data_IF_629972673692
#
_entry.id   IF_629972673692
#
_cell.length_a   1.000
_cell.length_b   1.000
_cell.length_c   1.000
_cell.angle_alpha   90.00
_cell.angle_beta   90.00
_cell.angle_gamma   90.00
#
_symmetry.space_group_name_H-M   'P 1'
#
loop_
_entity.id
_entity.type
_entity.pdbx_description
1 polymer ?
#
# COMPACT_ATOMS: atom_id res chain seq x y z
N UNK A 1 15.65 11.81 -1.99
CA UNK A 1 14.76 11.24 -2.41
C UNK A 1 15.13 9.96 -1.97
N UNK A 2 14.42 9.07 -1.86
CA UNK A 2 14.38 7.79 -1.64
C UNK A 2 14.38 7.24 -3.06
N UNK A 3 15.09 6.16 -3.21
CA UNK A 3 15.48 5.52 -4.37
C UNK A 3 14.35 4.92 -5.03
N UNK A 4 13.77 4.56 -5.97
CA UNK A 4 12.93 3.71 -6.60
C UNK A 4 13.16 1.98 -5.88
N UNK A 5 11.42 1.69 -5.60
CA UNK A 5 11.86 0.03 -5.13
C UNK A 5 10.94 -0.78 -6.27
N UNK A 6 11.46 -1.41 -7.07
CA UNK A 6 11.17 -2.23 -8.28
C UNK A 6 11.07 -3.57 -7.69
N UNK A 7 9.91 -3.92 -8.20
CA UNK A 7 9.52 -5.81 -7.97
C UNK A 7 9.36 -6.12 -9.82
N UNK A 8 9.62 -7.12 -9.16
CA UNK A 8 9.38 -8.67 -10.62
C UNK A 8 7.98 -8.72 -11.03
N UNK A 9 6.96 -8.49 -10.16
CA UNK A 9 5.87 -9.23 -9.86
C UNK A 9 5.36 -8.11 -9.02
N UNK A 10 3.29 -7.65 -9.89
CA UNK A 10 2.66 -6.52 -9.36
C UNK A 10 1.95 -6.89 -8.15
N UNK A 11 1.79 -8.38 -8.37
CA UNK A 11 1.45 -9.03 -6.66
C UNK A 11 2.67 -9.04 -5.16
N UNK A 12 3.90 -8.98 -5.96
CA UNK A 12 4.82 -9.02 -5.30
C UNK A 12 5.16 -7.59 -4.74
N UNK A 13 4.88 -6.51 -5.27
CA UNK A 13 4.56 -4.71 -5.13
C UNK A 13 3.88 -4.52 -4.22
N UNK A 14 2.37 -5.16 -4.42
CA UNK A 14 1.16 -4.76 -3.81
C UNK A 14 1.65 -5.59 -1.83
N UNK A 15 1.33 -6.50 -2.30
CA UNK A 15 2.19 -7.31 -0.78
C UNK A 15 3.10 -6.48 -0.02
N UNK A 16 4.35 -6.10 -0.49
CA UNK A 16 5.08 -5.01 -0.05
C UNK A 16 4.74 -3.43 0.47
N UNK A 17 3.77 -2.82 -0.64
CA UNK A 17 3.06 -1.92 -0.06
C UNK A 17 2.23 -1.92 0.67
N UNK A 18 1.83 -2.94 0.82
CA UNK A 18 0.60 -2.96 2.33
C UNK A 18 1.20 -3.48 3.79
N UNK A 19 2.51 -4.26 3.47
CA UNK A 19 3.61 -4.64 4.62
C UNK A 19 3.89 -2.89 4.98
N UNK A 20 3.82 -2.33 4.30
CA UNK A 20 5.02 -1.03 4.76
C UNK A 20 4.14 0.39 5.07
N UNK A 21 2.76 0.10 4.61
CA UNK A 21 1.75 0.91 5.20
C UNK A 21 0.96 0.20 6.24
N UNK A 22 1.17 -1.16 6.70
CA UNK A 22 0.73 -1.48 8.37
C UNK A 22 2.13 -1.33 8.71
N UNK A 23 3.41 -1.17 9.24
CA UNK A 23 4.58 -0.58 9.80
C UNK A 23 4.19 1.11 10.15
N UNK A 24 3.87 1.46 8.95
CA UNK A 24 4.05 3.33 9.09
C UNK A 24 2.42 3.64 10.06
N UNK A 25 0.81 2.85 9.84
CA UNK A 25 0.24 2.96 9.86
C UNK A 25 0.27 2.89 11.69
N UNK A 26 0.90 1.59 12.13
CA UNK A 26 1.35 1.02 13.20
C UNK A 26 1.85 1.94 14.36
N UNK A 27 3.05 2.91 13.38
CA UNK A 27 3.51 4.04 14.04
C UNK A 27 2.87 5.21 14.45
N UNK A 28 1.43 5.25 14.28
CA UNK A 28 0.56 6.63 13.96
C UNK A 28 1.25 7.82 12.80
N UNK A 29 2.02 6.67 12.20
CA UNK A 29 2.24 8.12 10.72
C UNK A 29 1.22 7.70 9.60
N UNK A 30 0.53 9.59 9.32
CA UNK A 30 0.13 9.50 7.89
C UNK A 30 0.70 8.86 6.95
N UNK A 31 -0.18 8.53 6.10
CA UNK A 31 0.22 7.95 4.15
C UNK A 31 -0.34 8.13 3.11
N UNK A 32 0.12 8.66 2.33
CA UNK A 32 -0.29 8.62 1.54
C UNK A 32 -0.32 7.76 0.00
N UNK A 33 -0.71 7.36 -0.45
CA UNK A 33 -0.70 6.37 -1.34
C UNK A 33 -1.25 6.70 -2.87
N UNK A 34 -0.25 6.99 -3.92
CA UNK A 34 -0.97 7.04 -5.38
C UNK A 34 -0.90 5.72 -6.39
N UNK A 35 -1.78 6.24 -6.80
CA UNK A 35 -1.91 4.77 -7.42
C UNK A 35 -2.13 5.63 -8.98
N UNK A 36 -2.26 4.85 -9.96
CA UNK A 36 -1.95 5.35 -11.78
C UNK A 36 -3.57 4.68 -12.68
N UNK A 37 -4.72 4.50 -11.99
CA UNK A 37 -5.84 4.06 -12.14
C UNK A 37 -6.24 3.29 -10.88
N UNK A 38 -7.85 3.48 -10.48
CA UNK A 38 -8.74 3.46 -9.77
C UNK A 38 -8.96 2.09 -9.79
N UNK A 39 -9.01 1.08 -10.37
CA UNK A 39 -8.52 -0.13 -10.25
C UNK A 39 -7.92 -0.66 -9.42
N UNK A 40 -6.78 0.29 -9.40
CA UNK A 40 -5.53 -0.68 -8.78
C UNK A 40 -6.04 0.27 -7.04
N UNK A 41 -6.39 1.02 -7.01
CA UNK A 41 -7.18 1.39 -5.66
C UNK A 41 -8.14 0.77 -5.06
N UNK A 42 -9.17 0.27 -5.84
CA UNK A 42 -10.00 -0.81 -5.34
C UNK A 42 -9.66 -1.51 -4.88
N UNK A 43 -8.37 -2.34 -5.62
CA UNK A 43 -7.79 -3.41 -5.08
C UNK A 43 -6.89 -3.56 -4.60
N UNK A 44 -5.60 -2.21 -3.51
CA UNK A 44 -5.06 -2.31 -2.47
C UNK A 44 -6.20 -2.18 -1.74
N UNK A 45 -7.47 -0.94 -1.64
CA UNK A 45 -8.18 -1.02 -0.65
C UNK A 45 -9.09 -2.16 -0.02
N UNK A 46 -9.10 -3.48 -0.81
CA UNK A 46 -9.74 -4.57 -0.13
C UNK A 46 -8.41 -5.65 1.01
N UNK A 47 -7.32 -5.12 -0.04
CA UNK A 47 -5.92 -5.52 0.78
C UNK A 47 -5.66 -4.87 2.45
N UNK A 48 -6.00 -3.99 2.19
CA UNK A 48 -5.70 -2.92 3.53
C UNK A 48 -6.90 -3.63 4.51
N UNK A 49 -8.22 -3.61 3.58
CA UNK A 49 -9.55 -3.73 4.75
C UNK A 49 -9.32 -5.55 5.44
N UNK A 50 -9.05 -6.06 4.56
CA UNK A 50 -8.73 -7.17 5.27
C UNK A 50 -7.24 -7.34 6.07
N UNK A 51 -6.50 -6.34 5.79
CA UNK A 51 -5.13 -6.29 6.74
C UNK A 51 -5.76 -5.55 7.87
N UNK A 52 -7.66 -4.86 8.27
CA UNK A 52 -7.46 -4.24 9.12
C UNK A 52 -6.99 -2.84 9.35
N UNK A 53 -6.39 -2.33 8.54
CA UNK A 53 -5.90 -0.75 8.05
C UNK A 53 -7.14 -0.08 7.55
N UNK A 54 -7.48 1.13 8.37
CA UNK A 54 -8.68 2.08 7.88
C UNK A 54 -8.19 2.74 6.98
N UNK A 55 -8.93 2.93 6.10
CA UNK A 55 -8.21 4.21 4.96
C UNK A 55 -9.38 4.91 4.40
N UNK A 56 -9.28 5.86 3.22
CA UNK A 56 -10.45 6.09 2.86
C UNK A 56 -10.01 6.49 1.29
#
# INVERSE_FOLDING_TARGET
EEPDVVFRAATGKWRAVVVEISRMHKTGRPVLVGTTSVEQSDALSLQLREAGIPHE
#
